data_IF_823173834799
#
_entry.id   IF_823173834799
#
_cell.length_a   1.000
_cell.length_b   1.000
_cell.length_c   1.000
_cell.angle_alpha   90.00
_cell.angle_beta   90.00
_cell.angle_gamma   90.00
#
_symmetry.space_group_name_H-M   'P 1'
#
loop_
_entity.id
_entity.type
_entity.pdbx_description
1 polymer ?
#
# COMPACT_ATOMS: atom_id res chain seq x y z
N UNK A 1 -5.68 26.02 -22.33
CA UNK A 1 -5.42 24.92 -22.09
C UNK A 1 -6.92 24.19 -21.83
N UNK A 2 -7.68 23.87 -22.63
CA UNK A 2 -8.88 22.97 -22.04
C UNK A 2 -8.70 21.75 -21.63
N UNK A 3 -9.42 22.24 -20.11
CA UNK A 3 -9.86 21.00 -19.78
C UNK A 3 -10.90 19.99 -20.43
N UNK A 4 -10.80 19.08 -20.59
CA UNK A 4 -11.59 18.17 -21.02
C UNK A 4 -12.60 17.90 -19.69
N UNK A 5 -14.08 17.72 -20.64
CA UNK A 5 -15.12 17.95 -19.63
C UNK A 5 -14.92 16.50 -18.50
N UNK A 6 -14.62 14.92 -18.41
CA UNK A 6 -14.34 14.27 -17.65
C UNK A 6 -13.00 14.40 -16.62
N UNK A 7 -12.14 15.08 -17.23
CA UNK A 7 -10.87 15.46 -16.62
C UNK A 7 -11.45 16.55 -15.14
N UNK A 8 -12.40 17.95 -15.74
CA UNK A 8 -13.18 18.54 -14.12
C UNK A 8 -13.79 17.49 -13.12
N UNK A 9 -14.44 16.53 -13.98
CA UNK A 9 -15.65 16.15 -13.16
C UNK A 9 -14.75 14.87 -12.18
N UNK A 10 -13.66 14.44 -12.65
CA UNK A 10 -12.40 13.66 -11.77
C UNK A 10 -12.03 14.40 -10.78
N UNK A 11 -11.20 15.56 -11.50
CA UNK A 11 -10.94 16.59 -9.93
C UNK A 11 -11.92 16.94 -8.91
N UNK A 12 -13.07 17.26 -9.67
CA UNK A 12 -14.19 17.88 -8.44
C UNK A 12 -14.72 16.78 -7.67
N UNK A 13 -14.98 15.31 -8.32
CA UNK A 13 -15.22 14.24 -7.47
C UNK A 13 -14.01 13.74 -6.46
N UNK A 14 -12.70 14.07 -6.77
CA UNK A 14 -11.30 13.69 -6.12
C UNK A 14 -11.36 14.48 -4.86
N UNK A 15 -11.22 15.68 -5.19
CA UNK A 15 -11.60 16.98 -3.88
C UNK A 15 -12.62 16.41 -2.98
N UNK A 16 -14.39 16.80 -3.43
CA UNK A 16 -15.16 16.23 -2.82
C UNK A 16 -15.07 14.88 -1.82
N UNK A 17 -14.22 13.72 -2.28
CA UNK A 17 -13.83 12.82 -1.58
C UNK A 17 -13.07 12.70 -0.49
N UNK A 18 -12.10 13.70 -1.01
CA UNK A 18 -10.98 13.89 0.30
C UNK A 18 -11.18 14.79 1.48
N UNK A 19 -12.38 15.55 0.91
CA UNK A 19 -12.75 16.06 1.67
C UNK A 19 -13.49 15.41 2.72
N UNK A 20 -14.52 15.24 2.29
CA UNK A 20 -15.16 14.05 2.84
C UNK A 20 -14.76 13.04 4.20
N UNK A 21 -13.72 12.44 3.37
CA UNK A 21 -12.42 11.48 3.82
C UNK A 21 -12.56 12.02 5.64
N UNK A 22 -12.44 13.57 5.79
CA UNK A 22 -11.57 14.36 6.99
C UNK A 22 -13.20 14.46 7.87
N UNK A 23 -14.50 13.98 7.24
CA UNK A 23 -15.92 14.35 8.10
C UNK A 23 -15.75 13.39 9.20
N UNK A 24 -16.28 14.01 10.36
CA UNK A 24 -16.25 13.07 11.64
C UNK A 24 -17.77 12.29 11.10
N UNK A 25 -18.48 13.09 11.40
CA UNK A 25 -20.29 12.33 11.08
C UNK A 25 -20.17 11.33 10.23
N UNK A 26 -19.45 11.12 8.97
CA UNK A 26 -19.48 10.65 7.34
C UNK A 26 -18.57 9.18 8.05
N UNK A 27 -17.78 9.38 8.85
CA UNK A 27 -16.49 8.81 9.53
C UNK A 27 -17.61 7.34 10.98
N UNK A 28 -18.71 8.22 11.44
CA UNK A 28 -19.35 7.43 12.52
C UNK A 28 -20.47 6.86 11.73
N UNK A 29 -21.24 7.69 10.56
CA UNK A 29 -22.19 6.43 9.78
C UNK A 29 -21.19 5.38 9.20
N UNK A 30 -20.40 5.88 8.78
CA UNK A 30 -19.69 4.84 7.64
C UNK A 30 -19.03 3.56 8.69
N UNK A 31 -18.61 3.64 9.97
CA UNK A 31 -18.32 2.62 10.76
C UNK A 31 -19.16 2.29 11.25
N UNK A 32 -20.36 2.55 11.47
CA UNK A 32 -21.48 1.75 11.87
C UNK A 32 -22.49 0.51 10.97
N UNK A 33 -22.10 1.16 9.55
CA UNK A 33 -22.58 0.15 8.78
C UNK A 33 -21.92 -0.18 7.20
N UNK A 34 -20.79 0.66 6.83
CA UNK A 34 -19.39 0.15 6.19
C UNK A 34 -18.52 -1.10 5.96
N UNK A 35 -18.97 -1.77 6.99
CA UNK A 35 -18.20 -2.99 7.57
C UNK A 35 -19.08 -4.36 8.33
N UNK A 36 -20.52 -4.15 8.27
CA UNK A 36 -21.66 -4.79 8.39
C UNK A 36 -21.52 -5.82 7.38
N UNK A 37 -21.62 -7.40 8.39
CA UNK A 37 -22.02 -8.06 7.48
C UNK A 37 -20.74 -9.06 6.30
N UNK A 38 -20.36 -9.95 5.59
CA UNK A 38 -19.52 -9.85 5.00
C UNK A 38 -19.92 -8.91 3.43
N UNK A 39 -20.94 -8.50 3.15
CA UNK A 39 -21.05 -7.27 2.00
C UNK A 39 -20.74 -6.43 2.24
N UNK A 40 -20.18 -5.74 2.97
CA UNK A 40 -20.33 -4.47 3.59
C UNK A 40 -19.16 -3.76 2.30
N UNK A 41 -19.42 -2.68 1.83
CA UNK A 41 -18.88 -1.89 1.22
C UNK A 41 -17.36 -1.66 0.91
N UNK A 42 -16.99 -1.20 2.20
CA UNK A 42 -15.21 -1.55 2.43
C UNK A 42 -14.80 -2.92 2.40
N UNK A 43 -15.24 -3.93 2.66
CA UNK A 43 -14.91 -5.22 2.73
C UNK A 43 -14.49 -5.73 0.90
N UNK A 44 -14.33 -4.87 0.28
CA UNK A 44 -14.39 -4.81 -0.96
C UNK A 44 -12.66 -4.43 -1.08
N UNK A 45 -12.25 -3.26 -0.18
CA UNK A 45 -10.70 -2.54 -0.03
C UNK A 45 -9.96 -3.06 0.81
N UNK A 46 -10.78 -3.22 2.29
CA UNK A 46 -9.88 -3.49 3.28
C UNK A 46 -10.71 -4.97 3.63
N UNK A 47 -9.36 -6.03 4.13
CA UNK A 47 -9.23 -7.04 4.99
C UNK A 47 -9.91 -7.28 5.90
N UNK A 48 -9.73 -6.44 6.77
CA UNK A 48 -10.75 -6.85 8.19
C UNK A 48 -10.67 -5.62 9.02
N UNK A 49 -11.19 -5.78 10.44
CA UNK A 49 -11.53 -4.67 11.03
C UNK A 49 -9.87 -5.00 12.36
N UNK A 50 -9.95 -6.30 12.32
CA UNK A 50 -8.78 -6.83 13.24
C UNK A 50 -7.79 -7.53 12.50
N UNK A 51 -6.61 -8.18 13.05
CA UNK A 51 -5.58 -9.34 12.91
C UNK A 51 -5.96 -10.22 12.23
N UNK A 52 -7.17 -11.10 12.89
CA UNK A 52 -7.69 -12.14 12.72
C UNK A 52 -8.88 -12.19 11.25
N UNK A 53 -9.58 -11.15 10.76
CA UNK A 53 -9.99 -11.08 9.62
C UNK A 53 -9.33 -10.78 8.29
N UNK A 54 -8.26 -9.97 8.75
CA UNK A 54 -7.06 -9.63 7.63
C UNK A 54 -6.24 -11.17 7.67
N UNK A 55 -6.17 -11.67 8.52
CA UNK A 55 -5.56 -13.68 8.36
C UNK A 55 -6.39 -14.25 6.92
N UNK A 56 -8.34 -14.61 7.89
CA UNK A 56 -8.75 -14.71 6.56
C UNK A 56 -9.03 -14.26 5.42
N UNK A 57 -8.72 -13.42 5.21
CA UNK A 57 -8.58 -12.44 3.92
C UNK A 57 -7.10 -13.24 3.28
N UNK A 58 -6.14 -12.84 3.76
CA UNK A 58 -4.71 -13.34 3.40
C UNK A 58 -4.82 -15.03 2.85
N UNK A 59 -5.57 -15.74 3.34
CA UNK A 59 -5.93 -17.32 3.78
C UNK A 59 -6.71 -17.64 2.30
N UNK A 60 -7.40 -16.65 2.06
CA UNK A 60 -8.06 -16.84 0.94
C UNK A 60 -7.19 -16.36 -0.31
N UNK A 61 -6.48 -15.30 -0.25
CA UNK A 61 -5.42 -14.90 -1.11
C UNK A 61 -4.26 -15.98 -1.62
N UNK A 62 -3.98 -16.81 -0.58
CA UNK A 62 -3.18 -17.96 -0.66
C UNK A 62 -3.41 -19.20 -1.69
N UNK A 63 -4.87 -18.94 -1.09
CA UNK A 63 -5.84 -20.38 -2.13
C UNK A 63 -6.09 -19.89 -3.89
N UNK A 64 -5.93 -18.85 -3.54
CA UNK A 64 -5.57 -18.56 -5.51
C UNK A 64 -4.27 -17.95 -5.74
N UNK A 65 -3.72 -18.55 -5.53
CA UNK A 65 -1.87 -18.47 -5.74
C UNK A 65 -1.02 -16.91 -5.51
N UNK A 66 -1.68 -16.34 -4.65
CA UNK A 66 -1.76 -14.54 -4.89
C UNK A 66 -0.79 -14.73 -2.95
N UNK A 67 0.50 -13.75 -3.05
CA UNK A 67 0.96 -13.67 -1.97
C UNK A 67 0.22 -12.11 -1.28
N UNK A 68 1.04 -12.09 -0.18
CA UNK A 68 -0.01 -10.98 0.42
C UNK A 68 1.25 -9.95 1.22
N UNK A 69 0.79 -8.81 1.51
CA UNK A 69 1.49 -7.71 2.42
C UNK A 69 0.44 -6.84 3.90
N UNK A 70 0.66 -7.26 4.60
CA UNK A 70 -0.68 -6.98 5.99
C UNK A 70 -0.14 -5.70 6.05
N UNK A 71 -0.96 -4.38 6.11
CA UNK A 71 -1.14 -3.15 6.39
C UNK A 71 -2.16 -2.64 7.49
N UNK A 72 -1.26 -2.47 8.72
CA UNK A 72 -2.57 -2.12 9.66
C UNK A 72 -2.42 -0.48 9.82
N UNK A 73 -4.02 -0.06 9.43
CA UNK A 73 -4.19 1.05 9.30
C UNK A 73 -3.92 2.32 10.46
N UNK A 74 -3.11 3.28 9.79
CA UNK A 74 -3.21 4.24 10.74
C UNK A 74 -2.02 4.98 10.13
N UNK A 75 -1.73 6.32 10.00
CA UNK A 75 -0.90 7.72 10.23
C UNK A 75 -0.81 8.60 11.32
N UNK A 76 0.64 9.43 10.98
CA UNK A 76 0.31 10.66 11.73
C UNK A 76 -0.05 10.61 13.49
N UNK A 77 0.53 9.03 13.89
CA UNK A 77 0.21 9.50 15.66
C UNK A 77 1.00 11.03 16.30
N UNK A 78 0.14 11.32 16.98
CA UNK A 78 0.50 12.86 17.64
C UNK A 78 0.92 12.87 19.24
N UNK A 79 1.39 11.52 20.03
CA UNK A 79 1.84 10.91 20.87
C UNK A 79 2.76 10.07 20.85
N UNK A 80 3.94 10.06 21.70
CA UNK A 80 4.60 9.07 22.18
C UNK A 80 3.92 7.55 22.40
N UNK A 81 3.09 7.58 23.08
CA UNK A 81 1.94 6.71 23.65
C UNK A 81 1.34 6.23 22.52
N UNK A 82 0.80 6.58 21.54
CA UNK A 82 0.49 6.36 20.23
C UNK A 82 1.03 5.74 19.39
N UNK A 83 2.36 5.96 19.11
CA UNK A 83 3.77 5.57 18.66
C UNK A 83 4.07 3.99 19.08
N UNK A 84 3.75 4.12 20.49
CA UNK A 84 3.82 2.89 21.61
C UNK A 84 2.87 1.49 21.36
N UNK A 85 1.68 2.53 21.25
CA UNK A 85 0.22 1.72 20.73
C UNK A 85 0.22 0.77 19.43
N UNK A 86 0.72 1.82 18.19
CA UNK A 86 1.10 1.27 17.14
C UNK A 86 2.06 0.33 16.95
N UNK A 87 3.09 0.24 17.45
CA UNK A 87 4.17 -0.76 17.79
C UNK A 87 3.73 -1.72 18.22
N UNK A 88 3.20 -1.87 19.17
CA UNK A 88 2.77 -3.23 19.92
C UNK A 88 1.87 -3.87 19.06
N UNK A 89 0.65 -3.01 18.21
CA UNK A 89 0.10 -3.36 17.47
C UNK A 89 0.89 -4.34 16.13
N UNK A 90 1.78 -3.83 16.10
CA UNK A 90 2.68 -4.67 15.06
C UNK A 90 3.19 -5.78 15.44
N UNK A 91 3.75 -5.93 16.79
CA UNK A 91 4.09 -7.17 17.14
C UNK A 91 2.81 -8.30 17.27
N UNK A 92 2.22 -7.69 17.93
CA UNK A 92 0.61 -8.68 17.98
C UNK A 92 0.61 -9.18 16.55
N UNK A 93 0.48 -8.33 15.65
CA UNK A 93 0.18 -8.75 13.75
C UNK A 93 1.11 -10.01 13.70
N UNK A 94 2.70 -9.63 13.95
CA UNK A 94 3.39 -10.84 13.16
C UNK A 94 3.71 -11.79 14.01
N UNK A 95 2.74 -11.93 15.36
CA UNK A 95 2.68 -12.95 16.53
C UNK A 95 1.61 -13.78 15.53
N UNK A 96 0.31 -13.29 15.50
CA UNK A 96 -1.00 -13.57 15.17
C UNK A 96 -0.51 -14.39 13.86
N UNK A 97 0.31 -13.75 12.84
CA UNK A 97 0.46 -14.19 11.48
C UNK A 97 1.30 -15.77 11.80
N UNK A 98 2.94 -15.40 12.61
CA UNK A 98 3.06 -16.86 12.86
C UNK A 98 2.71 -18.02 13.37
N UNK A 99 1.46 -17.77 14.22
CA UNK A 99 0.92 -18.53 14.95
C UNK A 99 -0.16 -19.50 13.95
N UNK A 100 -0.83 -18.48 13.08
CA UNK A 100 -1.88 -19.19 12.16
C UNK A 100 -0.89 -20.13 10.68
N UNK A 101 0.66 -19.86 11.48
CA UNK A 101 1.79 -20.54 10.02
C UNK A 101 1.63 -20.15 8.72
N UNK A 102 1.66 -18.76 8.70
CA UNK A 102 1.43 -18.19 7.41
C UNK A 102 2.81 -17.34 7.06
N UNK A 103 2.94 -16.75 5.94
CA UNK A 103 4.15 -16.01 5.49
C UNK A 103 3.86 -14.47 5.87
N UNK A 104 4.72 -14.17 7.15
CA UNK A 104 4.61 -12.72 7.73
C UNK A 104 5.39 -11.73 6.72
N UNK A 105 4.11 -10.74 5.93
CA UNK A 105 5.04 -9.62 5.45
C UNK A 105 4.38 -8.25 5.87
N UNK A 106 4.73 -7.31 6.26
CA UNK A 106 3.96 -6.20 6.37
C UNK A 106 4.48 -4.83 5.54
N UNK A 107 3.79 -4.22 5.93
CA UNK A 107 3.97 -2.60 5.57
C UNK A 107 3.87 -1.74 6.50
N UNK A 108 5.16 -0.84 6.48
CA UNK A 108 5.10 -0.31 7.60
C UNK A 108 4.95 1.33 8.00
N UNK A 109 4.43 2.15 7.82
CA UNK A 109 4.73 4.13 8.08
C UNK A 109 5.21 4.08 9.12
N UNK A 110 6.45 5.00 8.85
CA UNK A 110 7.00 5.52 10.18
C UNK A 110 6.43 6.85 10.72
N UNK A 111 4.96 7.37 10.02
CA UNK A 111 4.86 8.24 10.93
C UNK A 111 3.69 7.95 12.15
N UNK A 112 3.27 6.35 11.83
CA UNK A 112 2.66 5.95 13.10
C UNK A 112 3.75 5.13 14.22
N UNK A 113 5.02 5.05 13.70
CA UNK A 113 6.52 5.26 14.83
C UNK A 113 6.40 6.13 15.39
N UNK A 114 6.24 7.44 15.09
CA UNK A 114 6.52 8.17 15.50
C UNK A 114 7.69 9.68 14.84
N UNK A 115 8.14 9.34 13.94
CA UNK A 115 8.95 10.37 12.76
C UNK A 115 8.44 11.86 12.94
N UNK A 116 7.71 11.82 13.07
CA UNK A 116 7.34 13.64 13.29
C UNK A 116 6.92 14.08 14.45
N UNK A 117 7.36 12.70 15.32
CA UNK A 117 7.57 13.26 16.98
C UNK A 117 8.78 13.89 17.18
N UNK A 118 9.55 12.66 17.25
CA UNK A 118 10.86 12.45 17.40
C UNK A 118 11.88 11.21 16.63
N UNK A 119 12.95 11.28 15.60
CA UNK A 119 13.47 10.56 14.95
C UNK A 119 14.27 9.58 15.34
N UNK A 120 14.72 10.04 16.86
CA UNK A 120 15.10 8.58 18.01
C UNK A 120 14.19 7.78 18.32
N UNK A 121 12.78 8.22 18.73
CA UNK A 121 11.37 7.35 19.13
C UNK A 121 11.30 6.56 17.97
N UNK A 122 11.49 6.60 16.63
CA UNK A 122 10.45 5.98 15.47
C UNK A 122 11.39 4.90 15.09
N UNK A 123 12.89 5.00 15.24
CA UNK A 123 13.99 4.34 14.83
C UNK A 123 13.63 3.36 16.05
N UNK A 124 13.67 3.42 17.47
CA UNK A 124 13.77 2.09 18.36
C UNK A 124 12.42 1.78 18.21
N UNK A 125 11.20 2.21 17.86
CA UNK A 125 10.10 1.81 17.68
C UNK A 125 10.59 0.29 16.29
N UNK A 126 11.03 1.04 15.51
CA UNK A 126 10.68 0.07 14.41
C UNK A 126 12.06 -0.95 14.59
N UNK A 127 13.20 -1.07 15.14
CA UNK A 127 14.23 -1.62 15.69
C UNK A 127 13.40 -2.76 16.50
N UNK A 128 12.78 -2.23 17.24
CA UNK A 128 11.82 -3.56 18.13
C UNK A 128 11.22 -4.55 17.35
N UNK A 129 10.13 -3.71 16.10
CA UNK A 129 9.57 -4.40 15.36
C UNK A 129 10.58 -5.58 14.59
N UNK A 130 11.86 -5.03 13.99
CA UNK A 130 13.02 -6.09 13.38
C UNK A 130 14.06 -7.03 14.02
N UNK A 131 13.44 -6.62 15.07
CA UNK A 131 14.33 -7.38 16.04
C UNK A 131 13.23 -8.64 16.26
N UNK A 132 11.76 -8.27 16.89
CA UNK A 132 10.89 -9.45 16.47
C UNK A 132 10.83 -10.15 15.51
N UNK A 133 10.76 -10.10 14.16
CA UNK A 133 10.68 -10.42 12.98
C UNK A 133 11.56 -11.76 12.72
N UNK A 134 13.02 -11.03 12.92
CA UNK A 134 14.45 -12.58 12.74
C UNK A 134 13.78 -13.45 13.66
N UNK A 135 13.19 -13.75 14.46
CA UNK A 135 12.73 -14.98 15.41
C UNK A 135 11.74 -15.62 14.02
N UNK A 136 11.07 -14.75 13.69
CA UNK A 136 9.63 -15.30 12.51
C UNK A 136 9.58 -15.44 11.26
N UNK A 137 10.99 -15.14 11.25
CA UNK A 137 10.92 -14.63 9.35
C UNK A 137 10.27 -13.79 8.79
N UNK A 138 9.70 -12.30 9.22
CA UNK A 138 8.89 -11.97 9.09
C UNK A 138 9.34 -10.49 8.15
N UNK A 139 8.96 -10.31 6.64
CA UNK A 139 9.77 -9.55 6.31
C UNK A 139 8.95 -8.01 6.07
N UNK A 140 9.80 -6.65 6.69
CA UNK A 140 8.65 -5.43 7.07
C UNK A 140 9.45 -4.71 5.82
N UNK A 141 8.27 -4.01 5.29
CA UNK A 141 8.71 -2.84 4.06
C UNK A 141 8.29 -1.80 4.58
N UNK A 142 8.64 -0.63 4.41
CA UNK A 142 9.08 0.41 4.89
C UNK A 142 7.61 1.02 3.85
N UNK A 143 7.20 1.77 3.82
CA UNK A 143 6.46 2.75 2.94
C UNK A 143 6.74 4.16 2.91
N UNK A 144 6.87 4.51 2.10
CA UNK A 144 7.07 5.95 1.87
C UNK A 144 6.06 6.64 1.94
N UNK A 145 6.37 7.96 2.61
CA UNK A 145 5.18 8.90 2.59
C UNK A 145 5.63 10.00 1.91
N UNK A 146 4.83 11.44 2.41
CA UNK A 146 4.91 12.49 1.49
C UNK A 146 6.67 13.05 1.72
N UNK A 147 7.08 13.97 0.94
CA UNK A 147 8.48 14.36 0.24
C UNK A 147 9.01 14.69 1.56
N UNK A 148 8.65 15.83 2.44
CA UNK A 148 9.16 16.18 3.78
C UNK A 148 9.76 15.16 4.70
N UNK A 149 9.20 14.28 4.47
CA UNK A 149 9.91 12.81 4.87
C UNK A 149 11.00 11.90 5.28
N UNK A 150 11.43 11.65 3.58
CA UNK A 150 12.09 11.01 2.68
C UNK A 150 13.54 10.66 3.30
N UNK A 151 14.21 12.03 3.68
CA UNK A 151 15.80 11.59 4.19
C UNK A 151 15.80 11.06 5.33
N UNK A 152 14.18 11.49 6.74
CA UNK A 152 14.42 10.71 7.56
C UNK A 152 14.31 9.53 7.52
N UNK A 153 13.74 9.08 6.61
CA UNK A 153 12.84 7.59 6.09
C UNK A 153 13.86 6.62 5.74
N UNK A 154 14.64 7.05 4.79
CA UNK A 154 15.76 6.39 4.16
C UNK A 154 17.14 6.51 5.19
N UNK A 155 17.73 7.77 5.81
CA UNK A 155 18.47 7.44 6.94
C UNK A 155 18.25 6.35 8.25
N UNK A 156 16.82 5.97 8.36
CA UNK A 156 16.35 4.99 9.10
C UNK A 156 16.66 3.81 8.59
N UNK A 157 16.18 3.67 7.35
CA UNK A 157 15.97 2.29 6.81
C UNK A 157 17.49 1.93 6.27
N UNK A 158 18.65 2.54 6.08
CA UNK A 158 19.78 2.47 5.94
C UNK A 158 20.44 2.12 7.26
N UNK A 159 20.12 2.87 8.06
CA UNK A 159 20.73 2.78 9.67
C UNK A 159 20.29 0.69 9.89
N UNK A 160 19.47 1.05 9.66
CA UNK A 160 19.11 -0.45 10.24
C UNK A 160 19.64 -1.53 9.14
N UNK A 161 19.46 -1.49 7.74
CA UNK A 161 20.20 -1.96 6.90
C UNK A 161 21.31 -2.47 7.39
N UNK A 162 22.08 -1.49 7.99
CA UNK A 162 23.58 -0.93 8.08
C UNK A 162 24.09 -2.10 9.42
N UNK A 163 23.17 -1.75 10.79
CA UNK A 163 23.20 -2.53 11.68
C UNK A 163 22.78 -4.01 11.52
N UNK A 164 22.55 -4.77 10.53
CA UNK A 164 22.30 -6.02 10.54
C UNK A 164 21.21 -6.71 9.84
N UNK A 165 19.97 -5.67 9.96
CA UNK A 165 18.76 -6.08 9.50
C UNK A 165 18.56 -6.51 8.46
N UNK A 166 18.30 -8.05 7.80
CA UNK A 166 17.95 -8.21 6.43
C UNK A 166 16.92 -8.14 5.96
N UNK A 167 15.52 -8.60 6.31
CA UNK A 167 14.54 -8.59 6.23
C UNK A 167 13.29 -7.54 5.95
N UNK A 168 14.37 -5.99 5.91
CA UNK A 168 13.84 -4.95 5.64
C UNK A 168 14.23 -4.45 4.02
N UNK A 169 12.99 -3.72 3.53
CA UNK A 169 13.19 -2.86 2.43
C UNK A 169 12.32 -1.65 2.71
N UNK A 170 12.54 -0.61 1.68
CA UNK A 170 12.23 0.67 1.38
C UNK A 170 10.45 0.43 -0.15
N UNK A 171 10.09 1.49 0.16
CA UNK A 171 9.30 2.20 -1.01
C UNK A 171 10.11 3.05 -1.59
N UNK A 172 9.94 3.77 -3.05
CA UNK A 172 10.35 4.84 -4.04
C UNK A 172 9.72 5.29 -4.67
N UNK A 173 9.48 6.66 -5.03
CA UNK A 173 8.06 6.80 -5.92
C UNK A 173 8.86 7.69 -7.05
N UNK A 174 8.18 7.70 -8.25
CA UNK A 174 8.67 7.41 -9.48
C UNK A 174 8.51 8.80 -9.62
N UNK A 175 7.13 9.48 -9.33
CA UNK A 175 7.03 11.22 -9.58
C UNK A 175 7.71 12.06 -8.36
N UNK A 176 9.29 11.80 -8.10
CA UNK A 176 9.98 12.31 -7.26
C UNK A 176 11.29 12.52 -8.18
N UNK A 177 12.06 14.31 -8.33
CA UNK A 177 12.94 14.10 -9.18
C UNK A 177 14.05 13.64 -8.25
N UNK A 178 14.03 13.44 -7.23
CA UNK A 178 15.44 12.76 -6.49
C UNK A 178 15.36 11.69 -6.54
N UNK A 179 14.43 10.24 -7.27
CA UNK A 179 14.36 9.19 -6.95
C UNK A 179 15.15 8.46 -7.64
N UNK A 180 15.92 8.74 -8.78
CA UNK A 180 17.22 8.52 -9.16
C UNK A 180 18.43 7.96 -8.11
N UNK A 181 18.41 9.02 -7.24
CA UNK A 181 19.89 9.48 -6.58
C UNK A 181 19.58 8.22 -5.29
N UNK A 182 17.90 8.52 -4.86
CA UNK A 182 18.17 7.35 -3.75
C UNK A 182 17.71 6.27 -4.18
N UNK A 183 17.40 5.76 -5.49
CA UNK A 183 17.58 4.18 -6.06
C UNK A 183 18.91 4.05 -5.81
N UNK A 184 19.73 4.73 -6.30
CA UNK A 184 21.14 4.43 -6.39
C UNK A 184 21.84 4.12 -5.04
N UNK A 185 21.50 4.98 -4.22
CA UNK A 185 22.05 4.70 -2.72
C UNK A 185 21.39 3.66 -2.22
N UNK A 186 20.10 3.69 -2.43
CA UNK A 186 19.19 2.20 -1.70
C UNK A 186 19.66 0.78 -1.92
N UNK A 187 19.91 0.74 -3.47
CA UNK A 187 20.48 -0.13 -4.04
C UNK A 187 21.70 -1.16 -3.92
N UNK A 188 22.26 0.14 -3.78
CA UNK A 188 24.09 -0.16 -3.28
C UNK A 188 24.30 -0.74 -1.39
N UNK A 189 23.11 -0.29 -0.62
CA UNK A 189 23.15 -1.10 0.55
C UNK A 189 22.18 -2.13 0.44
N UNK A 190 21.54 -3.05 -0.70
CA UNK A 190 21.29 -4.06 -1.06
C UNK A 190 19.63 -3.87 -0.62
N UNK A 191 19.20 -3.04 -0.32
CA UNK A 191 17.74 -2.83 -0.03
C UNK A 191 16.54 -3.45 -1.54
N UNK A 192 15.67 -4.57 -0.70
CA UNK A 192 14.84 -4.86 -1.37
C UNK A 192 14.19 -3.56 -1.48
N UNK A 193 13.73 -2.85 -3.22
CA UNK A 193 12.54 -1.93 -3.37
C UNK A 193 11.44 -2.03 -3.87
N UNK A 194 10.04 -1.63 -3.49
CA UNK A 194 9.13 -1.63 -4.06
C UNK A 194 8.86 -0.46 -5.04
N UNK A 195 8.83 -0.02 -6.43
CA UNK A 195 8.32 0.84 -6.99
C UNK A 195 7.27 1.43 -7.19
N UNK A 196 6.82 2.93 -7.03
CA UNK A 196 5.55 3.13 -7.16
C UNK A 196 5.42 4.29 -8.05
N UNK A 197 4.89 5.13 -8.14
CA UNK A 197 4.19 6.41 -9.32
C UNK A 197 4.62 7.20 -7.71
N UNK A 198 3.65 7.48 -6.88
CA UNK A 198 3.45 8.37 -5.89
C UNK A 198 2.13 8.46 -5.38
N UNK A 199 1.87 8.90 -4.23
CA UNK A 199 0.23 9.17 -3.62
C UNK A 199 0.02 10.95 -3.12
N UNK A 200 1.26 11.00 -2.80
CA UNK A 200 0.82 12.17 -2.12
C UNK A 200 0.92 13.43 -3.41
N UNK A 201 0.12 14.59 -3.07
CA UNK A 201 0.30 15.73 -3.40
C UNK A 201 1.68 16.59 -3.37
N UNK A 202 2.41 16.80 -4.31
CA UNK A 202 3.58 17.26 -4.19
C UNK A 202 4.11 18.47 -4.69
N UNK A 203 4.67 19.78 -4.82
CA UNK A 203 4.65 20.95 -5.50
C UNK A 203 5.82 20.59 -6.52
N UNK A 204 5.69 21.43 -7.71
CA UNK A 204 6.31 21.00 -8.90
C UNK A 204 7.38 20.93 -9.15
N UNK A 205 8.28 21.75 -7.92
CA UNK A 205 9.53 21.75 -7.80
C UNK A 205 10.29 20.12 -7.30
N UNK A 206 9.25 19.34 -6.59
CA UNK A 206 10.05 18.10 -5.87
C UNK A 206 9.39 16.88 -6.70
N UNK A 207 8.57 17.23 -7.45
CA UNK A 207 7.81 16.42 -8.06
C UNK A 207 7.13 16.57 -9.66
N UNK A 208 7.35 15.87 -10.39
CA UNK A 208 6.96 15.50 -11.52
C UNK A 208 4.99 16.00 -11.63
N UNK A 209 4.96 17.04 -12.19
CA UNK A 209 3.29 17.19 -12.40
C UNK A 209 2.65 16.40 -13.79
N UNK A 210 3.28 16.19 -14.91
CA UNK A 210 2.51 15.44 -16.07
C UNK A 210 2.96 14.04 -15.94
N UNK A 211 1.93 13.43 -15.72
CA UNK A 211 1.15 12.10 -15.80
C UNK A 211 2.66 11.28 -16.46
N UNK A 212 2.53 11.68 -18.17
CA UNK A 212 3.57 11.40 -18.71
C UNK A 212 5.32 11.11 -18.18
N UNK A 213 5.37 12.26 -17.72
CA UNK A 213 6.86 11.95 -17.25
C UNK A 213 6.80 11.37 -15.72
N UNK A 214 5.78 11.09 -15.35
CA UNK A 214 5.54 9.89 -13.96
C UNK A 214 5.99 8.63 -14.65
N UNK A 215 5.46 8.36 -15.83
CA UNK A 215 5.05 7.41 -16.38
C UNK A 215 6.25 6.72 -17.05
N UNK A 216 6.95 8.01 -17.59
CA UNK A 216 8.55 7.77 -18.08
C UNK A 216 9.61 7.44 -16.92
N UNK A 217 9.59 8.30 -16.16
CA UNK A 217 10.82 8.29 -14.67
C UNK A 217 10.28 7.13 -14.04
N UNK A 218 9.25 5.93 -14.05
CA UNK A 218 9.37 4.71 -13.74
C UNK A 218 9.31 3.75 -14.61
N UNK A 219 9.04 3.79 -15.99
CA UNK A 219 9.98 2.97 -16.66
C UNK A 219 11.40 2.82 -16.86
N UNK A 220 12.55 3.95 -16.95
CA UNK A 220 13.76 4.70 -15.99
C UNK A 220 13.76 3.67 -15.29
N UNK A 221 13.30 3.94 -13.73
CA UNK A 221 13.74 3.35 -12.57
C UNK A 221 13.37 2.28 -12.77
N UNK A 222 12.43 1.40 -13.26
CA UNK A 222 12.39 -0.24 -13.51
C UNK A 222 13.39 -0.47 -14.04
N UNK A 223 14.05 -0.14 -15.73
CA UNK A 223 15.34 -0.70 -16.24
C UNK A 223 16.49 -0.70 -15.01
N UNK A 224 16.87 0.85 -14.49
CA UNK A 224 17.99 0.66 -12.82
C UNK A 224 17.91 -0.74 -12.45
N UNK A 225 16.40 -0.68 -11.93
CA UNK A 225 15.99 -1.84 -10.52
C UNK A 225 16.32 -3.00 -10.87
N UNK A 226 15.79 -3.06 -12.42
CA UNK A 226 16.34 -4.60 -12.28
C UNK A 226 17.44 -4.89 -12.81
N UNK A 227 18.25 -4.19 -12.94
CA UNK A 227 20.15 -4.27 -13.01
C UNK A 227 20.71 -4.57 -12.24
N UNK A 228 20.00 -3.73 -10.74
CA UNK A 228 20.16 -3.42 -9.37
C UNK A 228 20.61 -4.71 -8.70
N UNK A 229 20.49 -5.86 -8.67
CA UNK A 229 20.89 -7.07 -7.84
C UNK A 229 19.87 -6.98 -6.99
N UNK A 230 19.26 -6.01 -6.40
CA UNK A 230 17.81 -6.54 -5.17
C UNK A 230 16.70 -7.14 -5.72
N UNK A 231 16.41 -7.55 -5.09
CA UNK A 231 14.62 -7.89 -5.07
C UNK A 231 13.55 -6.63 -5.41
N UNK A 232 13.17 -6.84 -7.05
CA UNK A 232 12.57 -5.18 -6.91
C UNK A 232 10.89 -5.64 -6.98
N UNK A 233 9.52 -5.22 -6.39
CA UNK A 233 7.99 -5.15 -6.38
C UNK A 233 7.99 -3.86 -6.89
N UNK A 234 7.44 -4.26 -8.53
CA UNK A 234 6.60 -3.30 -8.98
C UNK A 234 5.13 -2.75 -8.45
N UNK A 235 4.67 -1.95 -7.63
CA UNK A 235 3.69 -1.83 -7.96
C UNK A 235 2.90 -0.65 -8.40
N UNK A 236 1.85 -1.69 -9.30
CA UNK A 236 1.10 -1.00 -9.95
C UNK A 236 -0.17 -1.32 -10.92
N UNK A 237 -1.22 -0.75 -10.87
CA UNK A 237 -1.97 -1.12 -11.44
C UNK A 237 -2.70 -0.83 -13.01
N UNK A 238 -1.38 -0.08 -13.42
CA UNK A 238 -1.19 0.49 -14.94
C UNK A 238 -1.03 -0.45 -15.79
N UNK A 239 -1.53 -1.27 -16.78
CA UNK A 239 -1.24 -2.27 -18.06
C UNK A 239 -0.26 -1.68 -18.82
N UNK A 240 0.05 -0.44 -18.86
CA UNK A 240 1.02 -0.24 -19.86
C UNK A 240 2.38 -0.22 -18.81
N UNK A 241 2.61 0.46 -17.89
CA UNK A 241 3.58 0.05 -17.26
C UNK A 241 3.75 -1.64 -16.81
N UNK A 242 3.05 -2.23 -16.35
CA UNK A 242 2.82 -3.76 -16.23
C UNK A 242 3.86 -4.32 -17.61
N UNK A 243 3.18 -3.94 -18.83
CA UNK A 243 4.10 -3.96 -20.35
C UNK A 243 5.26 -3.76 -20.11
N UNK A 244 5.63 -2.44 -19.59
CA UNK A 244 6.90 -1.95 -19.97
C UNK A 244 7.76 -2.75 -19.06
N UNK A 245 7.26 -2.93 -17.66
CA UNK A 245 8.25 -3.79 -16.51
C UNK A 245 8.50 -5.59 -17.74
N UNK A 246 7.95 -6.05 -17.75
CA UNK A 246 7.58 -6.97 -18.72
C UNK A 246 8.84 -7.49 -19.91
N UNK A 247 9.01 -5.93 -20.59
CA UNK A 247 9.47 -6.04 -21.88
C UNK A 247 11.17 -6.02 -21.34
N UNK A 248 10.75 -4.81 -20.40
CA UNK A 248 12.69 -4.66 -19.62
C UNK A 248 13.04 -5.73 -19.03
N UNK A 249 12.46 -6.78 -18.10
CA UNK A 249 12.91 -7.50 -18.08
C UNK A 249 12.87 -9.01 -19.45
N UNK A 250 12.42 -8.85 -20.13
CA UNK A 250 12.25 -9.79 -21.38
C UNK A 250 13.90 -8.92 -21.85
N UNK A 251 14.03 -8.42 -22.36
CA UNK A 251 15.50 -7.75 -22.88
C UNK A 251 16.32 -8.11 -21.95
N UNK A 252 16.29 -8.34 -20.63
CA UNK A 252 17.39 -8.29 -19.86
C UNK A 252 17.57 -10.09 -19.16
N UNK A 253 16.73 -11.06 -20.12
CA UNK A 253 16.32 -12.28 -19.79
C UNK A 253 16.26 -12.31 -18.16
N UNK A 254 15.00 -11.41 -17.56
CA UNK A 254 15.04 -11.96 -16.49
C UNK A 254 13.79 -12.77 -16.07
N UNK A 255 13.49 -13.84 -15.40
CA UNK A 255 12.86 -14.40 -15.13
C UNK A 255 11.61 -14.18 -14.31
N UNK A 256 10.36 -14.26 -14.39
CA UNK A 256 9.28 -13.82 -13.40
C UNK A 256 9.35 -14.18 -12.32
N UNK A 257 10.62 -15.11 -11.38
CA UNK A 257 10.57 -15.23 -10.31
C UNK A 257 11.95 -14.42 -9.47
N UNK A 258 12.28 -13.35 -10.24
CA UNK A 258 13.37 -12.59 -9.75
C UNK A 258 12.81 -11.18 -9.70
N UNK A 259 11.58 -11.07 -9.57
CA UNK A 259 10.57 -9.50 -9.71
C UNK A 259 9.10 -9.99 -8.70
N UNK A 260 8.38 -9.50 -8.71
CA UNK A 260 7.30 -9.37 -8.27
C UNK A 260 5.51 -7.73 -8.67
N UNK A 261 4.98 -8.22 -8.89
CA UNK A 261 3.98 -7.11 -9.30
C UNK A 261 3.00 -7.38 -7.77
N UNK A 262 2.79 -5.88 -7.54
CA UNK A 262 2.22 -5.58 -6.54
C UNK A 262 1.06 -4.55 -6.38
N UNK A 263 -0.30 -5.09 -5.94
CA UNK A 263 -1.24 -4.55 -5.90
C UNK A 263 -2.35 -4.46 -4.76
N UNK A 264 -3.18 -3.11 -4.87
CA UNK A 264 -4.02 -2.92 -3.47
C UNK A 264 -5.22 -4.00 -3.80
N UNK A 265 -5.64 -4.46 -2.37
CA UNK A 265 -6.84 -5.76 -2.35
C UNK A 265 -7.75 -4.67 -2.88
N UNK A 266 -9.04 -5.59 -3.57
CA UNK A 266 -9.93 -5.24 -4.41
C UNK A 266 -9.77 -4.75 -5.75
N UNK A 267 -8.79 -4.42 -6.26
CA UNK A 267 -8.43 -3.24 -6.93
C UNK A 267 -7.65 -4.21 -8.25
N UNK A 268 -8.17 -4.04 -9.56
CA UNK A 268 -8.17 -4.58 -10.82
C UNK A 268 -7.73 -6.38 -10.74
N UNK A 269 -8.81 -7.36 -9.87
CA UNK A 269 -8.41 -8.58 -9.47
C UNK A 269 -8.47 -9.33 -10.57
N UNK A 270 -8.96 -8.89 -11.99
CA UNK A 270 -8.80 -9.38 -13.09
C UNK A 270 -7.32 -9.39 -13.36
N UNK A 271 -6.40 -8.75 -13.14
CA UNK A 271 -4.95 -8.49 -13.77
C UNK A 271 -4.14 -9.07 -12.67
N UNK A 272 -4.63 -9.33 -11.49
CA UNK A 272 -3.57 -10.00 -10.46
C UNK A 272 -4.09 -11.13 -10.45
N UNK A 273 -5.53 -12.05 -11.25
CA UNK A 273 -5.44 -13.40 -11.67
C UNK A 273 -4.59 -13.43 -12.84
N UNK A 274 -4.72 -12.84 -13.65
CA UNK A 274 -4.18 -12.91 -15.18
C UNK A 274 -2.95 -12.83 -14.89
N UNK A 275 -2.18 -11.79 -14.04
CA UNK A 275 -0.44 -12.49 -13.85
C UNK A 275 -0.08 -13.35 -13.11
N UNK A 276 -0.75 -13.59 -11.97
CA UNK A 276 -0.15 -14.99 -11.51
C UNK A 276 -0.38 -16.13 -12.15
N UNK A 277 -1.73 -16.52 -13.11
CA UNK A 277 -1.83 -17.41 -14.12
C UNK A 277 -0.94 -17.31 -15.34
N UNK A 278 0.23 -16.31 -15.61
CA UNK A 278 1.30 -16.10 -16.50
C UNK A 278 2.32 -16.73 -15.73
N UNK A 279 2.66 -16.75 -14.32
CA UNK A 279 3.63 -17.51 -13.44
C UNK A 279 4.62 -16.01 -12.56
N UNK A 280 3.60 -15.01 -12.61
CA UNK A 280 4.31 -14.30 -11.73
C UNK A 280 3.95 -14.17 -10.93
N UNK A 281 5.11 -13.45 -9.76
CA UNK A 281 4.39 -13.23 -8.41
C UNK A 281 3.61 -11.67 -8.33
N UNK A 282 2.25 -12.31 -7.59
CA UNK A 282 1.48 -11.08 -7.79
C UNK A 282 1.41 -10.87 -5.95
N UNK A 283 1.74 -9.89 -5.40
CA UNK A 283 1.57 -9.46 -4.09
C UNK A 283 0.32 -8.25 -3.52
N UNK A 284 -0.42 -9.30 -3.29
CA UNK A 284 -1.84 -7.58 -2.53
C UNK A 284 -1.41 -7.21 -0.88
N UNK A 285 -1.47 -6.01 -1.39
CA UNK A 285 -1.29 -5.21 -0.22
C UNK A 285 -2.72 -4.98 0.76
N UNK A 286 -3.06 -5.77 1.58
CA UNK A 286 -3.78 -5.77 2.36
C UNK A 286 -3.66 -5.20 4.02
N UNK A 287 -4.96 -3.91 3.56
CA UNK A 287 -4.80 -2.62 4.66
C UNK A 287 -6.32 -3.42 5.58
N UNK A 288 -5.85 -3.64 6.60
CA UNK A 288 -6.93 -3.78 8.31
C UNK A 288 -6.52 -2.84 9.12
N UNK A 289 -7.76 -3.29 10.15
CA UNK A 289 -7.60 -2.26 11.54
C UNK A 289 -8.92 -1.00 11.45
N UNK A 290 -9.06 -0.73 12.51
CA UNK A 290 -10.39 0.32 12.61
C UNK A 290 -9.98 1.65 12.16
N UNK A 291 -8.98 2.21 11.78
CA UNK A 291 -9.26 3.29 11.18
C UNK A 291 -9.25 3.17 9.42
N UNK A 292 -9.76 2.30 9.14
CA UNK A 292 -9.86 1.67 7.53
C UNK A 292 -10.71 2.97 6.96
N UNK A 293 -11.61 3.94 7.12
CA UNK A 293 -12.45 4.53 6.66
C UNK A 293 -11.79 5.93 5.90
N UNK A 294 -10.33 6.21 6.19
CA UNK A 294 -9.91 6.99 5.31
C UNK A 294 -8.96 7.08 4.37
N UNK A 295 -8.98 5.25 4.66
CA UNK A 295 -7.80 4.60 3.34
C UNK A 295 -9.28 4.29 2.60
N UNK A 296 -10.51 3.80 2.37
CA UNK A 296 -11.22 3.33 1.61
C UNK A 296 -12.17 4.68 0.98
N UNK A 297 -12.21 5.88 1.57
CA UNK A 297 -12.28 7.07 0.85
C UNK A 297 -11.13 7.52 -0.30
N UNK A 298 -10.06 7.49 0.05
CA UNK A 298 -8.90 7.86 -0.85
C UNK A 298 -9.27 6.66 -1.98
N UNK A 299 -9.45 5.69 -1.82
CA UNK A 299 -9.64 4.10 -3.13
C UNK A 299 -11.06 4.44 -3.80
N UNK A 300 -11.75 5.31 -3.50
CA UNK A 300 -12.91 5.91 -4.06
C UNK A 300 -12.84 6.41 -4.59
N UNK A 301 -11.82 7.83 -4.37
CA UNK A 301 -11.61 8.65 -5.18
C UNK A 301 -10.22 8.88 -5.78
N UNK A 302 -10.06 7.50 -6.34
CA UNK A 302 -9.20 7.30 -7.22
C UNK A 302 -9.63 6.81 -8.92
N UNK A 303 -11.01 6.53 -8.32
CA UNK A 303 -11.56 5.76 -9.88
C UNK A 303 -13.16 6.07 -9.86
N UNK A 304 -13.62 6.34 -10.93
CA UNK A 304 -14.99 6.63 -10.86
C UNK A 304 -16.14 5.00 -10.81
N UNK A 305 -15.37 4.09 -11.08
CA UNK A 305 -16.22 2.93 -11.08
C UNK A 305 -15.83 2.43 -9.53
N UNK A 306 -15.43 3.10 -9.15
CA UNK A 306 -14.76 2.01 -7.55
C UNK A 306 -16.81 2.94 -6.59
N UNK A 307 -16.32 4.51 -6.97
CA UNK A 307 -17.80 5.13 -6.95
C UNK A 307 -18.78 4.28 -7.15
N UNK A 308 -19.51 4.24 -8.18
CA UNK A 308 -20.28 3.48 -9.22
C UNK A 308 -20.86 2.20 -8.18
N UNK A 309 -19.16 0.84 -8.11
CA UNK A 309 -19.39 0.76 -6.84
C UNK A 309 -20.47 0.21 -5.75
N UNK A 310 -19.80 1.55 -5.15
CA UNK A 310 -20.42 1.82 -3.73
C UNK A 310 -21.79 2.13 -4.30
N UNK A 311 -22.17 3.25 -4.92
CA UNK A 311 -23.49 3.43 -5.05
C UNK A 311 -24.50 2.17 -5.30
N UNK A 312 -24.18 1.00 -6.29
CA UNK A 312 -25.21 -0.04 -6.57
C UNK A 312 -25.07 -0.95 -5.68
N UNK A 313 -24.09 -1.06 -4.70
CA UNK A 313 -24.16 -1.68 -3.39
C UNK A 313 -25.21 -1.46 -2.42
N UNK A 314 -24.97 0.22 -1.94
CA UNK A 314 -26.32 0.70 -1.25
C UNK A 314 -27.30 0.83 -1.69
N UNK A 315 -27.60 0.87 -2.95
CA UNK A 315 -28.94 0.73 -3.75
C UNK A 315 -29.38 -0.78 -3.62
N UNK A 316 -28.31 -1.90 -3.79
CA UNK A 316 -28.77 -3.00 -3.27
C UNK A 316 -29.86 -2.98 -1.96
N UNK A 317 -28.50 -2.69 -0.59
CA UNK A 317 -29.19 -3.36 0.45
C UNK A 317 -30.50 -2.18 0.84
N UNK A 318 -30.70 -0.82 0.46
CA UNK A 318 -31.92 -0.49 0.30
C UNK A 318 -32.99 -1.16 -0.35
N UNK A 319 -32.68 -2.02 -1.32
CA UNK A 319 -33.96 -2.36 -1.84
C UNK A 319 -33.40 -4.23 -0.92
N UNK A 320 -32.54 -4.81 -0.29
CA UNK A 320 -33.09 -5.82 0.00
C UNK A 320 -33.22 -5.75 1.42
N UNK A 321 -33.71 -4.08 1.82
CA UNK A 321 -34.44 -3.74 2.95
C UNK A 321 -36.11 -3.50 2.74
N UNK A 322 -36.30 -3.92 1.72
CA UNK A 322 -37.83 -3.72 1.19
C UNK A 322 -38.71 -4.90 0.66
N UNK A 323 -37.88 -6.16 0.60
CA UNK A 323 -38.26 -7.52 0.87
C UNK A 323 -38.06 -8.30 1.88
N UNK A 324 -38.48 -8.09 3.16
CA UNK A 324 -38.96 -8.55 3.94
C UNK A 324 -39.88 -8.31 4.86
N UNK A 325 -41.05 -8.32 5.09
CA UNK A 325 -42.31 -8.27 5.75
C UNK A 325 -43.09 -7.79 4.90
N UNK A 326 -43.78 -8.56 4.36
CA UNK A 326 -44.98 -8.50 3.26
C UNK A 326 -45.58 -10.38 3.65
N UNK A 327 -46.51 -10.30 4.60
CA UNK A 327 -47.18 -11.40 4.56
C UNK A 327 -47.40 -12.55 3.15
#
# INVERSE_FOLDING_TARGET
MELTPSTVLEAVSRRLFLALAGSRALKDAASRYGMRGQHGVARRFIGGRNVTEAIDAARRLEQRGLLHTFNYLGEHVRSPEAAEAATIAYLWVIESVSLAGMTCNLSVKLTQLGLELDTGLCRDNLKRILTHTDARRCFVRVDMEGSTLIDRTLDIVAAMRTSGYRHLGVVLQSALRRTPDDLARVTELGLPVRLVKGAYKEPAGVAFQDKREVDSAFVQLTETLLDSGVHPAFATHDPRMIRAVRAAAGARDIGSDRFEFQMLYGVRRDLQAALEAQGYAVRIYLPFGGDWFPYFMRRLAERPANVLFVVRSLLHEQLGDQRGYGE
#
